data_IF_184881532965
#
_entry.id   IF_184881532965
#
_cell.length_a   1.000
_cell.length_b   1.000
_cell.length_c   1.000
_cell.angle_alpha   90.00
_cell.angle_beta   90.00
_cell.angle_gamma   90.00
#
_symmetry.space_group_name_H-M   'P 1'
#
loop_
_entity.id
_entity.type
_entity.pdbx_description
1 polymer ?
#
# COMPACT_ATOMS: atom_id res chain seq x y z
N UNK A 1 13.61 -18.42 -8.54
CA UNK A 1 12.44 -19.41 -8.53
C UNK A 1 12.81 -19.90 -10.36
N UNK A 2 12.76 -20.75 -10.80
CA UNK A 2 12.77 -20.97 -12.02
C UNK A 2 10.87 -20.52 -12.20
N UNK A 3 10.41 -20.53 -13.81
CA UNK A 3 9.05 -20.52 -14.29
C UNK A 3 8.85 -22.07 -14.59
N UNK A 4 8.11 -22.73 -13.89
CA UNK A 4 7.41 -23.88 -13.85
C UNK A 4 6.53 -23.94 -15.16
N UNK A 5 5.71 -25.68 -15.44
CA UNK A 5 5.36 -26.06 -16.51
C UNK A 5 4.10 -25.01 -16.40
N UNK A 6 3.56 -24.94 -15.40
CA UNK A 6 2.17 -24.07 -15.10
C UNK A 6 2.14 -22.66 -15.20
N UNK A 7 3.06 -22.31 -14.74
CA UNK A 7 3.53 -20.49 -14.99
C UNK A 7 3.65 -20.62 -16.55
N UNK A 8 4.26 -21.44 -17.21
CA UNK A 8 4.31 -21.41 -18.73
C UNK A 8 3.37 -21.43 -19.61
N UNK A 9 2.40 -22.27 -18.99
CA UNK A 9 0.95 -22.37 -19.57
C UNK A 9 0.15 -21.53 -19.44
N UNK A 10 0.27 -20.44 -18.65
CA UNK A 10 -0.68 -19.46 -17.60
C UNK A 10 0.32 -18.29 -18.51
N UNK A 11 1.73 -18.31 -18.90
CA UNK A 11 2.36 -16.68 -20.11
C UNK A 11 1.41 -17.66 -21.44
N UNK A 12 0.99 -18.64 -22.07
CA UNK A 12 0.74 -18.84 -23.31
C UNK A 12 -0.38 -18.73 -23.50
N UNK A 13 -1.93 -18.72 -22.57
CA UNK A 13 -3.00 -18.30 -22.09
C UNK A 13 -2.96 -17.07 -22.27
N UNK A 14 -2.17 -16.23 -21.42
CA UNK A 14 -2.29 -15.18 -21.42
C UNK A 14 -2.97 -13.79 -23.00
N UNK A 15 -3.54 -12.70 -22.96
CA UNK A 15 -4.23 -11.88 -23.99
C UNK A 15 -2.62 -11.06 -24.24
N UNK A 16 -2.83 -10.85 -25.57
CA UNK A 16 -1.87 -9.48 -25.64
C UNK A 16 -1.75 -8.29 -24.86
N UNK A 17 -0.96 -7.60 -24.45
CA UNK A 17 -1.18 -5.91 -23.84
C UNK A 17 -1.90 -5.23 -24.47
N UNK A 18 -2.12 -5.19 -25.47
CA UNK A 18 -3.16 -4.02 -25.98
C UNK A 18 -3.90 -4.89 -25.51
N UNK A 19 -4.68 -6.21 -25.80
CA UNK A 19 -5.95 -6.43 -25.63
C UNK A 19 -6.22 -7.02 -23.88
N UNK A 20 -5.76 -6.69 -23.30
CA UNK A 20 -5.57 -7.42 -22.42
C UNK A 20 -6.93 -6.96 -21.27
N UNK A 21 -7.20 -6.01 -21.19
CA UNK A 21 -8.24 -5.41 -20.46
C UNK A 21 -9.69 -5.78 -21.01
N UNK A 22 -9.62 -5.61 -22.17
CA UNK A 22 -10.87 -6.08 -22.95
C UNK A 22 -11.23 -7.85 -22.94
N UNK A 23 -10.37 -8.53 -22.78
CA UNK A 23 -9.81 -9.53 -22.72
C UNK A 23 -10.92 -10.28 -21.50
N UNK A 24 -10.55 -9.48 -20.63
CA UNK A 24 -11.61 -9.89 -19.41
C UNK A 24 -12.32 -9.05 -19.24
N UNK A 25 -13.43 -8.60 -20.07
CA UNK A 25 -14.22 -7.59 -20.20
C UNK A 25 -14.07 -6.43 -18.94
N UNK A 26 -12.78 -5.53 -18.90
CA UNK A 26 -12.48 -4.58 -18.17
C UNK A 26 -12.40 -3.35 -18.82
N UNK A 27 -12.81 -2.24 -18.16
CA UNK A 27 -12.67 -0.92 -18.56
C UNK A 27 -12.04 0.24 -17.28
N UNK A 28 -10.54 0.96 -18.34
CA UNK A 28 -9.79 1.72 -17.15
C UNK A 28 -10.27 3.16 -17.55
N UNK A 29 -10.21 3.57 -16.41
CA UNK A 29 -10.71 4.91 -15.97
C UNK A 29 -12.16 5.54 -16.71
N UNK A 30 -13.09 4.11 -17.11
CA UNK A 30 -14.38 4.84 -17.71
C UNK A 30 -15.31 5.47 -16.73
N UNK A 31 -15.31 5.01 -15.35
CA UNK A 31 -16.08 5.75 -14.82
C UNK A 31 -15.49 7.33 -14.46
N UNK A 32 -16.33 8.42 -14.16
CA UNK A 32 -16.36 10.05 -13.58
C UNK A 32 -15.68 9.46 -12.20
N UNK A 33 -15.16 10.14 -11.46
CA UNK A 33 -14.98 10.23 -9.94
C UNK A 33 -15.85 10.08 -8.99
N UNK A 34 -17.06 11.32 -9.54
CA UNK A 34 -18.10 11.02 -8.61
C UNK A 34 -19.29 9.82 -8.87
N UNK A 35 -18.55 9.02 -9.94
CA UNK A 35 -19.56 7.78 -10.14
C UNK A 35 -18.62 6.31 -9.34
N UNK A 36 -17.39 6.78 -9.12
CA UNK A 36 -16.54 5.50 -8.81
C UNK A 36 -16.87 6.42 -6.67
N UNK A 37 -16.58 7.16 -6.59
CA UNK A 37 -16.90 7.87 -4.94
C UNK A 37 -18.43 7.02 -4.72
N UNK A 38 -19.99 7.51 -5.59
CA UNK A 38 -21.00 7.25 -5.34
C UNK A 38 -21.10 5.27 -5.41
N UNK A 39 -20.19 4.74 -5.95
CA UNK A 39 -19.83 3.13 -6.24
C UNK A 39 -19.39 2.63 -4.87
N UNK A 40 -18.36 3.74 -4.24
CA UNK A 40 -17.86 3.02 -2.62
C UNK A 40 -18.79 3.41 -1.45
N UNK A 41 -19.61 4.27 -1.86
CA UNK A 41 -20.81 4.78 -1.33
C UNK A 41 -21.70 2.96 -0.70
N UNK A 42 -22.58 3.16 -1.65
CA UNK A 42 -23.22 2.32 -1.87
C UNK A 42 -22.97 0.91 -1.47
N UNK A 43 -21.63 0.41 -1.83
CA UNK A 43 -20.75 -1.20 -1.18
C UNK A 43 -20.55 -1.50 0.03
N UNK A 44 -20.88 0.11 0.96
CA UNK A 44 -20.58 0.23 2.27
C UNK A 44 -19.45 0.59 2.31
N UNK A 45 -18.46 0.58 1.28
CA UNK A 45 -16.64 1.09 1.31
C UNK A 45 -16.71 2.17 3.00
N UNK A 46 -17.43 3.39 2.56
CA UNK A 46 -17.14 4.32 3.30
C UNK A 46 -18.52 4.13 4.48
N UNK A 47 -18.00 3.31 5.43
CA UNK A 47 -19.08 3.13 6.61
C UNK A 47 -18.68 4.12 7.39
N UNK A 48 -19.56 4.66 8.29
CA UNK A 48 -19.78 5.96 8.93
C UNK A 48 -18.18 6.56 9.50
N UNK A 49 -17.99 6.14 10.46
CA UNK A 49 -16.10 6.98 11.05
C UNK A 49 -15.49 6.97 9.41
N UNK A 50 -15.03 6.17 8.26
CA UNK A 50 -14.42 6.70 7.72
C UNK A 50 -14.95 7.29 6.41
N UNK A 51 -16.33 7.63 6.38
CA UNK A 51 -17.02 8.62 6.31
C UNK A 51 -16.81 9.87 6.97
N UNK A 52 -17.01 10.16 7.88
CA UNK A 52 -16.52 11.04 8.65
C UNK A 52 -15.28 11.78 8.89
N UNK A 53 -14.26 10.81 8.63
CA UNK A 53 -12.87 11.51 8.56
C UNK A 53 -12.41 12.10 7.22
N UNK A 54 -12.90 11.29 5.98
CA UNK A 54 -13.15 12.11 5.05
C UNK A 54 -13.92 13.24 4.85
N UNK A 55 -14.92 13.34 4.73
CA UNK A 55 -15.72 13.96 4.87
C UNK A 55 -15.54 16.19 4.52
N UNK A 56 -14.55 16.18 5.78
CA UNK A 56 -13.95 17.62 5.86
C UNK A 56 -13.20 18.23 4.33
N UNK A 57 -12.21 16.48 3.86
CA UNK A 57 -11.78 16.85 2.79
C UNK A 57 -11.94 16.42 1.41
N UNK A 58 -13.01 15.86 1.73
CA UNK A 58 -13.93 14.76 0.40
C UNK A 58 -13.65 15.92 -1.14
N UNK A 59 -13.72 17.25 -1.09
CA UNK A 59 -13.77 17.66 -2.38
C UNK A 59 -12.20 17.88 -2.75
N UNK A 60 -11.86 17.93 -2.18
CA UNK A 60 -9.94 17.91 -2.14
C UNK A 60 -9.38 16.48 -2.79
N UNK A 61 -9.81 15.31 -2.13
CA UNK A 61 -9.91 14.12 -2.55
C UNK A 61 -10.39 13.82 -3.73
N UNK A 62 -11.11 13.89 -4.16
CA UNK A 62 -11.95 14.37 -5.51
C UNK A 62 -11.15 14.60 -6.64
N UNK A 63 -11.03 16.11 -6.25
CA UNK A 63 -10.09 16.93 -6.78
C UNK A 63 -8.69 16.24 -7.70
N UNK A 64 -7.96 15.87 -6.05
CA UNK A 64 -6.91 15.41 -6.07
C UNK A 64 -6.61 13.77 -7.28
N UNK A 65 -7.69 12.97 -7.29
CA UNK A 65 -7.88 11.95 -7.93
C UNK A 65 -8.61 12.27 -9.61
N UNK A 66 -9.04 13.42 -9.90
CA UNK A 66 -9.32 14.09 -10.85
C UNK A 66 -8.41 14.49 -11.37
N UNK A 67 -7.27 15.68 -11.15
CA UNK A 67 -5.94 15.59 -11.35
C UNK A 67 -5.19 14.21 -12.03
N UNK A 68 -5.30 13.66 -10.92
CA UNK A 68 -3.90 12.10 -11.36
C UNK A 68 -4.53 11.25 -12.73
N UNK A 69 -6.01 10.90 -12.68
CA UNK A 69 -6.43 10.38 -14.03
C UNK A 69 -6.58 11.57 -15.19
N UNK A 70 -5.99 12.79 -15.06
CA UNK A 70 -6.13 13.24 -16.45
C UNK A 70 -4.47 12.55 -17.22
N UNK A 71 -3.67 11.98 -16.65
CA UNK A 71 -2.41 11.28 -16.46
C UNK A 71 -2.51 9.94 -17.24
N UNK A 72 -3.92 9.43 -17.45
CA UNK A 72 -4.07 8.37 -18.28
C UNK A 72 -3.92 7.34 -16.89
N UNK A 73 -2.94 6.00 -17.45
CA UNK A 73 -2.64 5.41 -16.46
C UNK A 73 -1.63 5.37 -15.70
N UNK A 74 -0.89 6.94 -15.75
CA UNK A 74 0.53 6.72 -15.30
C UNK A 74 0.53 7.25 -13.44
N UNK A 75 -0.73 7.83 -13.40
CA UNK A 75 -0.61 8.33 -11.43
C UNK A 75 -1.22 7.61 -11.24
N UNK A 76 -2.35 7.45 -11.32
CA UNK A 76 -3.87 6.91 -11.22
C UNK A 76 -4.42 6.36 -11.82
N UNK A 77 -5.26 5.12 -11.62
CA UNK A 77 -6.05 4.67 -12.60
C UNK A 77 -7.06 3.54 -12.18
N UNK A 78 -8.27 3.55 -12.78
CA UNK A 78 -9.49 2.73 -11.59
C UNK A 78 -9.86 1.71 -13.04
N UNK A 79 -9.67 0.07 -13.07
CA UNK A 79 -10.04 -1.23 -13.55
C UNK A 79 -11.61 -0.88 -12.98
N UNK A 80 -12.63 -1.47 -13.91
CA UNK A 80 -13.78 -1.56 -13.57
C UNK A 80 -14.68 -2.84 -14.60
N UNK A 81 -15.41 -3.42 -13.97
CA UNK A 81 -15.56 -4.43 -14.52
C UNK A 81 -17.37 -4.73 -14.05
N UNK A 82 -18.06 -5.48 -14.82
CA UNK A 82 -19.48 -5.57 -14.33
C UNK A 82 -20.84 -4.31 -15.44
N UNK A 83 -21.51 -4.36 -14.94
CA UNK A 83 -22.68 -3.51 -15.34
C UNK A 83 -23.60 -3.57 -13.87
N UNK A 84 -24.75 -2.28 -14.00
CA UNK A 84 -25.52 -1.70 -12.84
C UNK A 84 -26.35 -2.92 -13.09
N UNK A 85 -26.87 -4.68 -13.31
CA UNK A 85 -27.96 -4.66 -13.64
C UNK A 85 -27.66 -6.09 -12.76
N UNK A 86 -26.29 -6.19 -12.85
CA UNK A 86 -25.50 -7.59 -12.59
C UNK A 86 -24.77 -7.04 -11.65
N UNK A 87 -24.76 -5.95 -10.84
CA UNK A 87 -23.09 -5.45 -9.69
C UNK A 87 -22.32 -5.25 -10.47
N UNK A 88 -21.03 -4.02 -10.70
CA UNK A 88 -19.92 -3.50 -10.69
C UNK A 88 -18.70 -3.94 -9.92
N UNK A 89 -17.64 -4.29 -10.31
CA UNK A 89 -16.40 -4.18 -9.37
C UNK A 89 -15.49 -3.05 -9.71
N UNK A 90 -14.25 -2.65 -8.71
CA UNK A 90 -13.43 -1.59 -9.19
C UNK A 90 -12.75 -1.92 -8.25
N UNK A 91 -11.30 -1.50 -8.94
CA UNK A 91 -10.32 -1.07 -8.13
C UNK A 91 -9.35 0.04 -8.36
N UNK A 92 -8.52 0.31 -7.25
CA UNK A 92 -7.99 1.51 -7.66
C UNK A 92 -6.33 1.37 -7.96
N UNK A 93 -5.80 1.61 -8.18
CA UNK A 93 -4.33 1.65 -8.59
C UNK A 93 -3.71 2.91 -8.45
N UNK A 94 -2.27 3.35 -7.86
CA UNK A 94 -1.81 4.54 -7.94
C UNK A 94 -0.24 3.96 -7.53
N UNK A 95 0.27 5.58 -8.30
CA UNK A 95 1.78 5.48 -8.16
C UNK A 95 2.25 5.93 -7.40
N UNK A 96 3.25 4.64 -6.20
CA UNK A 96 3.49 4.89 -4.87
C UNK A 96 5.25 5.01 -4.77
N UNK A 97 5.86 4.93 -5.97
CA UNK A 97 7.64 5.58 -6.21
C UNK A 97 6.91 5.15 -7.49
N UNK A 98 8.80 5.37 -8.54
CA UNK A 98 9.02 5.61 -9.95
C UNK A 98 8.44 4.05 -10.44
N UNK A 99 8.63 3.03 -9.93
CA UNK A 99 8.05 1.79 -10.52
C UNK A 99 7.33 0.97 -9.64
N UNK A 100 7.12 1.08 -8.51
CA UNK A 100 6.24 0.95 -7.59
C UNK A 100 4.66 1.63 -7.15
N UNK A 101 4.10 0.52 -7.20
CA UNK A 101 2.08 0.51 -7.36
C UNK A 101 1.69 0.40 -6.47
N UNK A 102 0.42 0.86 -5.84
CA UNK A 102 -0.07 0.15 -5.08
C UNK A 102 -1.55 0.25 -4.92
N UNK A 103 -2.33 -0.90 -5.26
CA UNK A 103 -3.59 -1.80 -5.31
C UNK A 103 -4.57 -1.32 -4.15
N UNK A 104 -5.37 -0.40 -4.26
CA UNK A 104 -6.34 -0.06 -3.33
C UNK A 104 -7.81 -0.24 -3.72
N UNK A 105 -8.77 -0.18 -2.42
CA UNK A 105 -10.23 0.18 -3.27
C UNK A 105 -10.69 -0.89 -3.67
N UNK A 106 -10.60 -2.24 -3.37
CA UNK A 106 -11.26 -3.31 -3.88
C UNK A 106 -13.03 -3.17 -3.30
N UNK A 107 -13.45 -2.68 -4.11
CA UNK A 107 -15.76 -3.18 -4.41
C UNK A 107 -15.77 -3.48 -4.95
N UNK A 108 -16.95 -4.19 -4.60
CA UNK A 108 -18.07 -4.91 -5.35
C UNK A 108 -19.55 -5.01 -4.85
N UNK A 109 -20.41 -4.83 -5.63
CA UNK A 109 -21.45 -4.66 -5.44
C UNK A 109 -22.01 -6.44 -5.71
N UNK A 110 -21.57 -6.89 -4.66
CA UNK A 110 -21.52 -8.77 -4.77
C UNK A 110 -21.18 -9.44 -6.11
N UNK A 111 -20.71 -8.99 -7.17
CA UNK A 111 -20.16 -9.38 -8.34
C UNK A 111 -19.14 -10.26 -8.29
N UNK A 112 -18.68 -11.40 -8.01
CA UNK A 112 -17.65 -12.17 -7.85
C UNK A 112 -16.71 -12.58 -9.20
N UNK A 113 -17.22 -12.17 -9.96
CA UNK A 113 -17.00 -12.32 -11.78
C UNK A 113 -16.07 -11.43 -12.00
N UNK A 114 -17.09 -9.97 -12.11
CA UNK A 114 -16.16 -8.53 -11.90
C UNK A 114 -15.07 -8.52 -10.98
N UNK A 115 -15.24 -8.97 -9.90
CA UNK A 115 -13.94 -8.53 -9.09
C UNK A 115 -12.68 -9.47 -9.78
N UNK A 116 -12.64 -10.84 -9.82
CA UNK A 116 -11.93 -11.52 -10.41
C UNK A 116 -11.15 -10.63 -11.71
N UNK A 117 -12.58 -10.78 -12.92
CA UNK A 117 -11.76 -9.84 -13.45
C UNK A 117 -11.19 -8.48 -13.86
N UNK A 118 -11.43 -8.03 -12.68
CA UNK A 118 -10.28 -6.55 -12.59
C UNK A 118 -9.23 -6.99 -12.06
N UNK A 119 -8.86 -8.11 -10.47
CA UNK A 119 -8.41 -8.25 -10.30
C UNK A 119 -7.01 -9.08 -11.33
N UNK A 120 -7.74 -9.85 -11.89
CA UNK A 120 -6.66 -10.66 -13.19
C UNK A 120 -6.08 -9.91 -14.27
N UNK A 121 -6.84 -9.14 -14.59
CA UNK A 121 -6.52 -7.49 -15.62
C UNK A 121 -5.66 -7.17 -15.50
N UNK A 122 -5.77 -6.47 -14.18
CA UNK A 122 -4.68 -5.62 -13.42
C UNK A 122 -3.28 -6.28 -13.48
N UNK A 123 -3.42 -7.60 -12.72
CA UNK A 123 -1.95 -8.60 -12.59
C UNK A 123 -1.47 -9.06 -13.51
N UNK A 124 -2.16 -9.46 -14.99
CA UNK A 124 -2.01 -10.00 -16.25
C UNK A 124 -1.56 -8.09 -17.11
N UNK A 125 -1.79 -7.12 -16.89
CA UNK A 125 -1.33 -6.38 -17.48
C UNK A 125 0.17 -5.89 -16.84
N UNK A 126 -0.17 -5.61 -15.60
CA UNK A 126 1.40 -5.75 -15.04
C UNK A 126 2.59 -6.34 -15.68
N UNK A 127 2.18 -7.95 -14.99
CA UNK A 127 3.23 -8.88 -15.42
C UNK A 127 3.83 -8.17 -17.05
N UNK A 128 2.50 -8.35 -18.19
CA UNK A 128 3.09 -8.09 -19.91
C UNK A 128 3.54 -6.88 -19.54
N UNK A 129 3.34 -5.83 -19.44
CA UNK A 129 4.15 -4.58 -19.08
C UNK A 129 5.63 -5.01 -18.47
N UNK A 130 5.79 -5.58 -17.80
CA UNK A 130 7.10 -5.81 -16.95
C UNK A 130 8.45 -4.68 -17.03
N UNK A 131 7.63 -3.66 -16.33
CA UNK A 131 8.57 -2.40 -16.38
C UNK A 131 8.24 -1.85 -14.97
N UNK A 132 7.68 -2.55 -14.03
CA UNK A 132 7.39 -2.12 -12.55
C UNK A 132 7.73 -3.21 -11.79
N UNK A 133 8.59 -2.50 -10.71
CA UNK A 133 9.17 -3.44 -10.20
C UNK A 133 8.60 -4.07 -8.89
N UNK A 134 7.67 -3.42 -8.12
CA UNK A 134 6.88 -3.65 -7.19
C UNK A 134 5.28 -3.16 -7.13
N UNK A 135 4.71 -3.85 -6.71
CA UNK A 135 2.97 -3.92 -6.28
C UNK A 135 3.12 -4.11 -4.90
N UNK A 136 1.87 -3.64 -4.21
CA UNK A 136 1.99 -3.07 -2.83
C UNK A 136 0.35 -3.45 -2.59
N UNK A 137 -0.09 -3.68 -1.26
CA UNK A 137 -1.88 -3.14 -0.92
C UNK A 137 -1.24 -3.26 0.66
N UNK A 138 -2.51 -2.11 1.08
CA UNK A 138 -2.90 -2.16 2.65
C UNK A 138 -4.36 -2.60 2.68
N UNK A 139 -4.38 -3.36 3.93
CA UNK A 139 -5.53 -4.09 4.19
C UNK A 139 -5.31 -4.30 5.77
N UNK A 140 -6.62 -4.10 6.63
CA UNK A 140 -7.48 -4.99 7.61
C UNK A 140 -7.21 -6.46 7.67
N UNK A 141 -6.21 -6.80 9.22
CA UNK A 141 -6.35 -8.06 9.33
C UNK A 141 -7.76 -8.63 9.37
N UNK A 142 -8.14 -7.84 10.29
CA UNK A 142 -9.63 -8.45 9.97
C UNK A 142 -10.94 -8.61 8.95
N UNK A 143 -10.42 -7.75 8.16
CA UNK A 143 -11.33 -8.11 6.77
C UNK A 143 -11.00 -9.45 6.07
N UNK A 144 -11.85 -10.17 6.19
CA UNK A 144 -12.14 -11.38 5.59
C UNK A 144 -11.18 -11.76 3.94
N UNK A 145 -11.97 -11.12 3.66
CA UNK A 145 -11.86 -11.02 2.02
C UNK A 145 -10.33 -10.83 1.41
N UNK A 146 -9.50 -9.81 2.00
CA UNK A 146 -8.25 -9.53 1.81
C UNK A 146 -6.98 -10.11 2.37
N UNK A 147 -7.56 -10.72 3.65
CA UNK A 147 -6.97 -11.45 4.32
C UNK A 147 -6.60 -12.72 3.92
N UNK A 148 -7.83 -13.24 3.19
CA UNK A 148 -7.70 -14.76 2.41
C UNK A 148 -6.62 -14.22 1.01
N UNK A 149 -6.98 -13.33 0.29
CA UNK A 149 -6.15 -13.37 -0.66
C UNK A 149 -4.58 -12.57 -0.02
N UNK A 150 -4.55 -11.91 0.11
CA UNK A 150 -3.62 -11.06 0.06
C UNK A 150 -2.50 -11.86 0.93
N UNK A 151 -3.38 -12.29 2.55
CA UNK A 151 -2.49 -12.82 3.79
C UNK A 151 -2.22 -14.16 3.31
N UNK A 152 -2.37 -14.80 2.09
CA UNK A 152 -1.63 -16.22 1.97
C UNK A 152 -1.09 -16.25 0.35
N UNK A 153 -1.19 -14.84 -0.11
CA UNK A 153 0.00 -14.99 -1.34
C UNK A 153 1.33 -15.41 -1.56
N UNK A 154 2.24 -15.14 -0.27
CA UNK A 154 3.43 -15.47 0.20
C UNK A 154 3.50 -17.01 -0.17
N UNK A 155 2.86 -17.91 0.41
CA UNK A 155 2.91 -19.36 0.19
C UNK A 155 2.63 -19.76 -1.26
N UNK A 156 2.47 -19.03 -2.50
CA UNK A 156 2.15 -19.29 -3.41
C UNK A 156 3.48 -18.66 -4.15
N UNK A 157 3.77 -17.28 -4.22
CA UNK A 157 5.15 -16.96 -4.69
C UNK A 157 5.87 -16.98 -3.94
N UNK A 158 6.50 -17.49 -2.69
CA UNK A 158 7.30 -17.18 -2.29
C UNK A 158 8.21 -16.09 -1.81
N UNK A 159 8.96 -16.48 -0.27
CA UNK A 159 9.32 -15.13 0.61
C UNK A 159 10.22 -14.34 -0.43
N UNK A 160 11.01 -14.40 -1.43
CA UNK A 160 12.18 -13.95 -2.24
C UNK A 160 11.60 -13.11 -3.40
N UNK A 161 10.12 -13.32 -3.22
CA UNK A 161 9.43 -12.01 -4.43
C UNK A 161 7.93 -11.55 -3.32
N UNK A 162 7.78 -12.01 -2.35
CA UNK A 162 6.72 -11.28 -1.98
C UNK A 162 6.43 -11.39 -0.03
N UNK A 163 5.81 -10.52 0.56
CA UNK A 163 5.82 -10.17 2.14
C UNK A 163 4.20 -9.77 2.25
N UNK A 164 3.99 -10.06 3.51
CA UNK A 164 3.06 -9.83 4.00
C UNK A 164 3.52 -9.53 5.49
N UNK A 165 3.25 -8.36 6.07
CA UNK A 165 3.57 -7.62 7.41
C UNK A 165 2.58 -7.37 7.57
N UNK A 166 2.90 -7.29 9.14
CA UNK A 166 1.85 -6.73 10.13
C UNK A 166 2.12 -5.47 11.06
N UNK A 167 1.55 -4.36 10.45
CA UNK A 167 1.76 -3.06 11.12
C UNK A 167 1.14 -2.74 12.32
N UNK A 168 1.33 -1.73 13.22
CA UNK A 168 0.45 -0.94 14.11
C UNK A 168 0.60 0.49 13.62
N UNK A 169 -0.80 0.68 13.68
CA UNK A 169 -1.02 2.34 12.84
C UNK A 169 -1.68 3.44 14.16
N UNK A 170 -0.71 4.15 14.22
CA UNK A 170 -0.73 5.14 15.17
C UNK A 170 -1.39 6.75 14.73
N UNK A 171 -1.86 7.29 15.30
CA UNK A 171 -2.29 9.46 15.47
C UNK A 171 -1.38 9.27 16.40
N UNK A 172 -0.31 10.38 15.95
CA UNK A 172 0.42 10.96 17.18
C UNK A 172 0.16 12.50 16.66
N UNK A 173 0.19 12.70 18.01
CA UNK A 173 -0.65 14.64 17.81
C UNK A 173 0.53 15.18 16.99
N UNK A 174 0.28 16.52 16.12
CA UNK A 174 1.20 17.00 14.75
C UNK A 174 1.48 18.14 15.81
N UNK A 175 1.11 19.07 16.69
CA UNK A 175 1.65 19.47 17.52
C UNK A 175 2.01 19.37 19.04
N UNK A 176 2.14 18.37 19.15
CA UNK A 176 3.36 17.38 20.65
C UNK A 176 4.68 17.72 20.37
N UNK A 177 4.59 18.13 21.77
CA UNK A 177 6.14 18.45 22.00
C UNK A 177 6.98 17.31 22.53
N UNK A 178 7.54 16.84 21.38
CA UNK A 178 8.40 15.58 22.11
C UNK A 178 9.73 15.39 22.70
N UNK A 179 10.25 14.91 23.43
CA UNK A 179 11.00 15.30 24.26
C UNK A 179 12.51 15.02 23.54
N UNK A 180 13.41 15.92 24.28
CA UNK A 180 15.05 15.45 23.76
C UNK A 180 15.43 14.70 24.39
N UNK A 181 16.51 13.73 23.32
CA UNK A 181 16.62 13.00 24.13
C UNK A 181 18.26 12.63 24.20
N UNK A 182 19.22 13.08 25.08
CA UNK A 182 20.75 12.69 24.64
C UNK A 182 21.31 11.61 24.90
N UNK A 183 22.07 11.35 24.15
CA UNK A 183 22.96 10.19 23.63
C UNK A 183 22.66 9.61 22.46
N UNK A 184 21.49 9.94 21.66
CA UNK A 184 20.73 9.35 20.72
C UNK A 184 20.85 10.47 19.46
N UNK A 185 21.92 10.21 18.22
CA UNK A 185 22.28 11.40 16.98
C UNK A 185 21.83 10.63 15.98
N UNK A 186 20.47 12.00 15.67
CA UNK A 186 19.10 11.93 14.42
C UNK A 186 20.33 12.52 13.48
N UNK A 187 20.45 11.82 11.94
CA UNK A 187 20.76 12.81 11.08
C UNK A 187 19.90 12.52 9.78
N UNK A 188 19.71 13.78 9.23
CA UNK A 188 19.11 13.56 8.28
C UNK A 188 20.00 12.47 7.32
N UNK A 189 19.20 11.96 6.10
CA UNK A 189 19.31 11.03 5.10
C UNK A 189 20.33 11.99 4.19
N UNK A 190 21.54 11.43 3.69
CA UNK A 190 22.50 11.80 2.54
C UNK A 190 22.64 10.31 2.08
N UNK A 191 22.90 10.18 0.27
CA UNK A 191 23.65 9.28 -0.18
C UNK A 191 24.45 8.15 0.40
N UNK A 192 25.27 9.08 1.22
CA UNK A 192 27.01 8.15 1.69
C UNK A 192 25.40 7.38 2.98
N UNK A 193 24.53 7.48 3.02
CA UNK A 193 23.41 6.83 4.26
C UNK A 193 22.80 5.80 3.63
N UNK A 194 22.72 5.47 2.40
CA UNK A 194 22.17 4.51 1.43
C UNK A 194 21.99 3.06 2.08
N UNK A 195 23.58 2.61 2.09
CA UNK A 195 23.51 1.41 2.57
C UNK A 195 23.44 1.00 4.18
N UNK A 196 23.63 1.88 5.10
CA UNK A 196 22.86 2.07 6.51
C UNK A 196 21.55 2.26 6.50
N UNK A 197 20.66 2.76 5.60
CA UNK A 197 19.25 2.69 5.71
C UNK A 197 18.60 1.70 5.15
N UNK A 198 19.45 1.10 4.31
CA UNK A 198 18.87 -0.56 3.86
C UNK A 198 19.51 -1.05 4.72
N UNK A 199 20.14 -1.50 5.90
CA UNK A 199 20.75 -2.69 6.50
C UNK A 199 19.27 -2.20 7.73
N UNK A 200 19.11 -0.98 8.11
CA UNK A 200 18.04 -1.04 9.46
C UNK A 200 16.40 -1.74 8.93
N UNK A 201 16.50 -1.17 7.35
CA UNK A 201 15.10 -1.30 6.93
C UNK A 201 14.90 -2.72 6.23
N UNK A 202 16.09 -3.40 6.69
CA UNK A 202 16.31 -4.89 6.08
C UNK A 202 16.11 -5.90 7.83
N UNK A 203 16.22 -5.19 8.14
CA UNK A 203 16.18 -5.61 9.79
C UNK A 203 14.97 -5.62 10.10
N UNK A 204 14.50 -4.34 9.75
CA UNK A 204 13.46 -3.87 10.42
C UNK A 204 12.05 -4.31 9.36
N UNK A 205 12.19 -4.47 8.18
CA UNK A 205 11.03 -4.86 7.51
C UNK A 205 11.45 -5.97 6.11
N UNK A 206 12.64 -6.39 6.05
CA UNK A 206 12.93 -7.42 5.36
C UNK A 206 13.50 -6.79 3.96
N UNK A 207 14.48 -7.72 2.50
CA UNK A 207 14.80 -6.96 1.58
C UNK A 207 13.62 -7.18 0.81
N UNK A 208 12.38 -7.04 0.55
CA UNK A 208 10.76 -6.87 -0.21
C UNK A 208 10.88 -5.77 -0.16
N UNK A 209 10.48 -5.33 1.12
CA UNK A 209 10.41 -3.74 1.43
C UNK A 209 11.10 -3.16 0.94
N UNK A 210 12.42 -3.31 0.98
CA UNK A 210 14.07 -2.08 0.49
C UNK A 210 13.73 -2.20 -0.64
N UNK A 211 13.35 -3.17 -1.78
CA UNK A 211 12.89 -2.59 -3.04
C UNK A 211 11.77 -2.06 -3.33
N UNK A 212 10.80 -2.69 -2.58
CA UNK A 212 9.08 -1.81 -3.23
C UNK A 212 9.38 -0.69 -2.84
N UNK A 213 9.94 -0.34 -1.67
CA UNK A 213 10.17 1.39 -1.35
C UNK A 213 11.42 1.89 -2.45
N UNK A 214 12.04 1.17 -2.66
CA UNK A 214 12.99 1.76 -3.70
C UNK A 214 14.01 2.95 -2.73
N UNK A 215 14.74 1.75 -2.11
CA UNK A 215 15.57 2.60 -0.70
C UNK A 215 17.02 2.26 -1.35
N UNK A 216 17.08 1.84 -2.84
CA UNK A 216 18.66 1.99 -3.06
C UNK A 216 18.76 2.48 -4.21
N UNK A 217 17.71 3.25 -4.95
CA UNK A 217 17.61 3.72 -5.83
C UNK A 217 16.97 5.43 -6.10
N UNK A 218 15.71 5.43 -5.40
CA UNK A 218 15.58 6.76 -4.81
C UNK A 218 15.11 7.07 -3.80
N UNK A 219 15.31 7.13 -3.20
CA UNK A 219 14.64 7.26 -1.10
C UNK A 219 14.26 8.58 -0.73
N UNK A 220 14.37 9.61 -1.84
CA UNK A 220 13.35 10.99 -1.59
C UNK A 220 12.38 11.23 -2.67
N UNK A 221 11.98 9.91 -3.55
CA UNK A 221 10.76 10.17 -4.30
C UNK A 221 11.11 11.37 -5.40
N UNK A 222 12.17 11.56 -5.98
CA UNK A 222 12.41 12.69 -6.63
C UNK A 222 12.13 12.46 -8.18
N UNK A 223 11.46 11.39 -8.52
CA UNK A 223 12.10 10.51 -9.36
C UNK A 223 10.12 10.19 -9.74
N UNK A 224 9.19 10.59 -8.81
CA UNK A 224 8.01 10.06 -8.36
C UNK A 224 7.10 10.96 -8.35
N UNK A 225 7.73 12.14 -7.72
CA UNK A 225 7.61 13.75 -7.22
C UNK A 225 7.05 14.52 -8.82
N UNK A 226 8.50 14.18 -9.33
CA UNK A 226 8.42 14.94 -10.88
C UNK A 226 7.08 14.75 -11.55
N UNK A 227 6.70 13.21 -11.29
CA UNK A 227 5.47 12.63 -12.13
C UNK A 227 4.50 13.42 -11.69
N UNK A 228 3.94 13.69 -10.20
CA UNK A 228 3.30 14.17 -9.62
C UNK A 228 2.80 15.46 -10.00
N UNK A 229 3.98 15.88 -9.86
CA UNK A 229 4.59 18.14 -10.10
C UNK A 229 3.80 17.95 -11.34
N UNK A 230 3.59 17.05 -12.56
CA UNK A 230 3.21 17.50 -14.11
C UNK A 230 1.45 17.88 -13.78
N UNK A 231 1.06 17.04 -12.75
CA UNK A 231 -0.27 17.43 -12.36
C UNK A 231 -0.92 18.27 -11.73
N UNK A 232 -0.05 19.61 -11.18
CA UNK A 232 -0.06 20.29 -9.64
C UNK A 232 0.09 19.65 -8.39
N UNK A 233 0.10 18.46 -8.34
CA UNK A 233 0.33 17.76 -7.04
C UNK A 233 1.85 17.32 -6.91
N UNK A 234 2.18 17.22 -5.64
CA UNK A 234 3.40 16.38 -4.93
C UNK A 234 3.12 15.09 -4.38
N UNK A 235 4.67 14.75 -4.35
CA UNK A 235 5.19 12.77 -3.56
C UNK A 235 6.39 13.05 -3.00
N UNK A 236 6.66 13.43 -1.68
CA UNK A 236 7.84 13.62 -1.28
C UNK A 236 8.39 12.63 -0.05
N UNK A 237 9.33 11.94 -0.31
CA UNK A 237 10.01 11.40 0.99
C UNK A 237 11.56 12.07 1.79
N UNK A 238 11.08 11.99 3.18
CA UNK A 238 12.50 12.49 3.71
C UNK A 238 12.66 11.31 5.00
N UNK A 239 14.29 10.94 4.81
CA UNK A 239 14.68 10.22 5.93
C UNK A 239 15.46 10.50 7.12
N UNK A 240 15.32 10.04 8.09
CA UNK A 240 16.61 10.16 9.41
C UNK A 240 16.57 8.83 9.55
N UNK A 241 18.36 8.95 9.87
CA UNK A 241 18.39 7.20 11.15
C UNK A 241 19.57 8.06 12.33
N UNK A 242 18.83 7.26 13.13
CA UNK A 242 19.39 7.18 14.73
C UNK A 242 20.58 6.12 15.07
N UNK A 243 21.68 6.95 15.60
CA UNK A 243 22.62 6.42 15.99
C UNK A 243 23.09 6.68 17.31
N UNK A 244 23.57 5.26 17.97
CA UNK A 244 23.85 5.50 19.90
C UNK A 244 25.62 6.07 19.51
N UNK A 245 25.69 7.55 20.55
CA UNK A 245 27.10 8.08 20.84
C UNK A 245 27.59 7.61 19.04
N UNK A 246 29.30 7.13 19.52
CA UNK A 246 30.24 6.74 18.77
C UNK A 246 30.01 5.73 17.38
N UNK A 247 28.51 4.96 17.92
CA UNK A 247 28.02 3.79 16.84
C UNK A 247 28.12 4.46 15.32
N UNK A 248 28.44 3.75 14.00
CA UNK A 248 28.42 3.62 12.86
C UNK A 248 27.15 2.85 12.44
N UNK A 249 26.85 2.16 13.28
CA UNK A 249 25.87 1.49 12.65
C UNK A 249 24.16 2.10 13.54
N UNK A 250 23.15 2.03 12.09
CA UNK A 250 22.11 2.61 12.93
C UNK A 250 21.29 1.44 13.81
N UNK A 251 20.73 2.23 14.52
CA UNK A 251 19.64 1.57 15.88
C UNK A 251 17.95 1.84 15.63
N UNK A 252 17.70 2.56 14.41
CA UNK A 252 16.69 3.38 13.85
C UNK A 252 16.82 4.09 13.39
N UNK A 253 15.52 4.06 12.00
CA UNK A 253 15.32 4.99 11.66
C UNK A 253 13.39 5.67 10.75
N UNK A 254 13.98 6.81 10.49
CA UNK A 254 11.98 6.85 9.75
C UNK A 254 12.17 8.01 8.64
N UNK A 255 11.31 7.09 8.16
CA UNK A 255 10.85 7.45 6.70
C UNK A 255 9.34 8.60 6.98
N UNK A 256 9.47 10.11 6.55
CA UNK A 256 8.29 10.25 6.03
C UNK A 256 7.69 10.96 5.14
N UNK A 257 6.34 10.37 4.47
CA UNK A 257 6.09 10.20 3.25
C UNK A 257 4.52 11.39 3.41
N UNK A 258 5.15 12.28 1.94
CA UNK A 258 3.99 13.04 1.78
C UNK A 258 3.85 12.71 0.27
N UNK A 259 2.05 13.36 0.29
CA UNK A 259 1.43 12.83 -1.10
C UNK A 259 0.44 13.51 -0.90
N UNK A 260 -0.99 13.98 -2.03
CA UNK A 260 -1.90 14.52 -2.04
C UNK A 260 -2.92 13.65 -1.29
N UNK A 261 -3.44 14.07 -0.38
CA UNK A 261 -4.61 13.66 -0.02
C UNK A 261 -5.72 12.62 -0.05
N UNK A 262 -6.06 11.78 0.80
CA UNK A 262 -7.09 10.78 0.13
C UNK A 262 -7.03 9.75 -1.12
N UNK A 263 -5.49 9.35 -1.40
CA UNK A 263 -5.58 8.71 -2.65
C UNK A 263 -5.83 7.41 -1.76
N UNK A 264 -5.66 6.81 -0.31
CA UNK A 264 -5.78 5.96 0.43
C UNK A 264 -6.68 6.74 1.47
N UNK A 265 -7.66 6.07 1.80
CA UNK A 265 -8.91 6.61 2.36
C UNK A 265 -8.41 6.12 4.02
N UNK A 266 -7.63 5.43 4.60
CA UNK A 266 -6.62 5.43 5.90
C UNK A 266 -5.47 6.46 5.50
N UNK A 267 -5.32 6.92 5.02
CA UNK A 267 -4.22 8.28 4.91
C UNK A 267 -2.58 7.42 4.94
N UNK A 268 -2.61 6.28 4.83
CA UNK A 268 -1.41 5.94 4.59
C UNK A 268 -0.11 6.42 3.29
N UNK A 269 -0.52 6.91 2.09
CA UNK A 269 0.02 7.69 1.43
C UNK A 269 1.04 8.37 2.22
N UNK A 270 0.58 9.01 3.28
CA UNK A 270 0.98 10.34 4.24
C UNK A 270 1.85 9.59 5.16
N UNK A 271 2.06 8.43 5.55
CA UNK A 271 2.57 7.77 6.57
C UNK A 271 3.76 8.25 7.06
N UNK A 272 4.28 8.02 8.18
CA UNK A 272 5.45 8.22 9.17
C UNK A 272 6.01 7.02 9.74
N UNK A 273 7.06 6.20 8.95
CA UNK A 273 7.29 4.77 8.75
C UNK A 273 8.34 4.87 9.87
N UNK A 274 8.01 4.28 10.99
CA UNK A 274 9.14 3.97 12.18
C UNK A 274 9.90 3.24 12.35
N UNK A 275 10.99 2.88 12.37
CA UNK A 275 11.85 1.30 11.80
C UNK A 275 13.08 1.45 13.03
N UNK A 276 12.66 0.75 13.83
CA UNK A 276 13.63 0.27 15.36
C UNK A 276 14.66 -1.02 14.59
N UNK A 277 15.74 -0.67 14.79
CA UNK A 277 16.54 -2.34 14.72
C UNK A 277 15.78 -3.52 16.34
N UNK A 278 15.61 -5.03 15.44
CA UNK A 278 14.98 -5.68 16.60
C UNK A 278 15.36 -6.13 17.61
N UNK A 279 16.92 -5.41 17.55
CA UNK A 279 18.07 -6.00 18.73
C UNK A 279 18.15 -5.09 19.64
N UNK A 280 17.14 -3.54 19.01
CA UNK A 280 17.02 -2.34 20.04
C UNK A 280 16.76 -2.61 21.60
N UNK A 281 17.51 -2.27 22.59
CA UNK A 281 17.29 -2.82 24.13
C UNK A 281 16.21 -2.11 24.60
N UNK A 282 15.02 -2.47 25.11
CA UNK A 282 13.49 -1.60 25.41
C UNK A 282 14.33 -0.26 25.96
N UNK A 283 15.02 -0.46 26.81
CA UNK A 283 15.10 1.01 27.85
C UNK A 283 15.70 1.99 26.58
N UNK A 284 16.09 1.58 25.20
CA UNK A 284 15.81 2.80 24.29
C UNK A 284 15.22 3.08 23.40
N UNK A 285 14.19 2.07 23.25
CA UNK A 285 13.01 2.11 22.21
C UNK A 285 11.93 3.69 22.52
N UNK A 286 12.20 3.89 23.86
CA UNK A 286 11.70 5.19 23.78
C UNK A 286 12.08 6.62 23.42
N UNK A 287 13.77 6.23 23.84
CA UNK A 287 13.95 7.57 23.43
C UNK A 287 14.49 7.82 21.94
N UNK A 288 14.64 6.56 21.42
CA UNK A 288 15.49 6.51 19.88
C UNK A 288 13.88 6.77 18.99
N UNK A 289 12.72 6.15 19.38
CA UNK A 289 11.26 6.65 19.11
C UNK A 289 11.26 7.91 18.77
N UNK A 290 10.97 9.27 20.52
CA UNK A 290 10.86 9.84 20.18
C UNK A 290 11.69 11.08 19.63
N UNK A 291 13.20 10.49 19.45
CA UNK A 291 14.20 11.53 18.33
C UNK A 291 13.76 11.64 17.29
N UNK A 292 13.71 10.53 16.71
CA UNK A 292 12.75 10.10 15.39
C UNK A 292 11.83 11.18 14.89
N UNK A 293 10.88 10.87 15.34
CA UNK A 293 9.61 11.06 15.08
C UNK A 293 9.53 12.58 15.78
N UNK A 294 10.38 13.40 16.25
CA UNK A 294 10.68 14.77 16.33
C UNK A 294 11.66 15.35 14.98
N UNK A 295 12.43 14.56 14.61
CA UNK A 295 13.29 15.08 13.54
C UNK A 295 11.74 15.03 12.17
N UNK A 296 11.09 13.95 12.16
CA UNK A 296 10.52 13.46 11.08
C UNK A 296 8.77 14.59 11.22
N UNK A 297 8.62 15.03 12.79
CA UNK A 297 7.70 15.77 12.61
C UNK A 297 7.55 17.27 11.52
N UNK A 298 8.84 17.91 11.22
CA UNK A 298 9.22 19.01 10.17
C UNK A 298 8.59 18.95 9.22
N UNK A 299 8.50 17.31 8.54
CA UNK A 299 7.67 17.18 6.96
C UNK A 299 6.36 17.53 7.31
N UNK A 300 5.72 17.18 8.71
CA UNK A 300 4.30 17.53 8.47
C UNK A 300 3.91 18.63 8.75
N UNK A 301 4.73 20.10 9.41
CA UNK A 301 4.09 21.63 8.80
C UNK A 301 3.87 21.30 7.99
N UNK A 302 2.16 22.29 8.43
CA UNK A 302 1.03 22.64 7.53
C UNK A 302 0.42 20.87 6.92
N UNK A 303 0.41 20.36 7.60
CA UNK A 303 -0.24 18.87 6.90
C UNK A 303 -1.42 19.03 7.61
N UNK A 304 -2.42 18.31 5.91
CA UNK A 304 -3.59 18.84 6.46
C UNK A 304 -4.33 17.68 7.44
N UNK A 305 -4.13 17.03 8.03
CA UNK A 305 -4.45 16.42 9.56
C UNK A 305 -4.23 16.82 10.41
N UNK A 306 -4.38 16.84 11.62
CA UNK A 306 -4.20 17.31 12.77
C UNK A 306 -3.17 16.05 13.42
N UNK A 307 -2.77 15.22 12.97
CA UNK A 307 -2.21 13.89 13.42
C UNK A 307 -1.00 13.34 12.70
N UNK A 308 -0.21 12.81 12.44
CA UNK A 308 1.04 12.21 11.69
C UNK A 308 0.55 10.89 11.78
N UNK A 309 0.16 10.27 10.82
CA UNK A 309 0.09 9.19 10.68
C UNK A 309 1.41 7.93 10.53
N UNK A 310 1.41 7.51 11.72
CA UNK A 310 2.75 6.57 12.30
C UNK A 310 2.67 5.42 11.48
N UNK A 311 3.51 4.73 11.59
CA UNK A 311 3.55 2.73 11.29
C UNK A 311 4.47 2.49 11.96
N UNK A 312 4.59 1.34 12.37
CA UNK A 312 5.84 0.67 13.33
C UNK A 312 5.25 -0.76 13.55
N UNK A 313 6.22 -1.66 14.15
CA UNK A 313 6.13 -2.68 14.82
C UNK A 313 6.15 -2.55 15.76
N UNK A 314 5.55 -4.11 16.55
CA UNK A 314 5.14 -4.01 18.05
C UNK A 314 6.38 -3.85 19.01
N UNK A 315 7.44 -3.42 19.10
CA UNK A 315 8.36 -3.42 19.56
C UNK A 315 8.40 -1.69 19.96
N UNK A 316 7.91 -0.73 19.10
CA UNK A 316 7.71 0.36 19.52
C UNK A 316 6.27 1.20 20.40
N UNK A 317 5.40 0.17 20.45
CA UNK A 317 4.24 0.27 20.35
C UNK A 317 3.93 1.04 22.18
N UNK A 318 4.80 0.58 23.14
CA UNK A 318 4.33 1.21 24.38
C UNK A 318 5.35 2.47 24.48
N UNK A 319 5.72 2.28 23.66
CA UNK A 319 6.99 4.00 23.57
C UNK A 319 5.99 5.09 22.80
N UNK A 320 5.10 4.23 21.84
CA UNK A 320 4.29 5.33 21.08
C UNK A 320 3.33 5.77 21.81
N UNK A 321 2.50 5.13 22.67
CA UNK A 321 1.45 5.11 23.37
C UNK A 321 2.39 6.20 24.27
N UNK A 322 3.23 6.17 25.78
CA UNK A 322 3.77 6.73 25.99
C UNK A 322 4.32 8.15 25.55
N UNK A 323 4.17 8.23 24.65
CA UNK A 323 4.83 10.02 23.65
C UNK A 323 3.25 10.10 23.57
N UNK A 324 2.08 9.57 24.00
CA UNK A 324 0.81 10.41 23.62
C UNK A 324 0.27 10.00 22.10
N UNK A 325 0.83 9.02 21.37
CA UNK A 325 0.17 8.68 20.54
C UNK A 325 -1.24 7.62 20.54
N UNK A 326 -1.97 8.17 19.44
CA UNK A 326 -3.08 7.28 19.78
C UNK A 326 -3.37 6.12 19.09
N UNK A 327 -3.19 4.67 19.21
CA UNK A 327 -3.47 3.85 18.26
C UNK A 327 -4.99 3.36 17.61
N UNK A 328 -4.24 3.49 16.48
CA UNK A 328 -5.57 3.11 16.14
C UNK A 328 -5.91 1.98 15.18
N UNK A 329 -5.30 0.93 14.73
CA UNK A 329 -5.38 -0.31 14.36
C UNK A 329 -4.29 -0.66 14.01
N UNK A 330 -4.29 -2.26 13.53
CA UNK A 330 -3.31 -3.15 12.62
C UNK A 330 -3.68 -2.53 11.41
N UNK A 331 -2.61 -2.84 10.47
CA UNK A 331 -2.53 -2.84 8.70
C UNK A 331 -1.54 -3.54 8.49
N UNK A 332 -2.03 -4.78 7.35
CA UNK A 332 -1.22 -5.58 6.97
C UNK A 332 -0.74 -4.88 5.39
N UNK A 333 0.75 -4.87 5.24
CA UNK A 333 1.45 -4.44 3.70
C UNK A 333 1.28 -5.44 3.04
N UNK A 334 0.75 -6.05 1.98
CA UNK A 334 1.25 -6.73 1.30
C UNK A 334 1.64 -6.62 0.19
N UNK A 335 3.09 -7.31 -0.18
CA UNK A 335 4.05 -6.96 -1.55
C UNK A 335 4.11 -7.74 -2.22
N UNK A 336 4.26 -7.78 -3.42
CA UNK A 336 4.86 -8.60 -4.54
C UNK A 336 5.50 -7.59 -5.37
N UNK A 337 6.99 -8.44 -5.65
CA UNK A 337 8.09 -7.75 -6.36
C UNK A 337 7.73 -8.51 -7.87
N UNK A 338 8.52 -7.69 -8.98
CA UNK A 338 8.17 -8.11 -10.55
C UNK A 338 8.47 -9.65 -10.84
N UNK A 339 9.37 -10.42 -10.23
CA UNK A 339 9.29 -11.67 -10.26
C UNK A 339 8.17 -12.92 -9.72
N UNK A 340 7.52 -12.24 -8.94
CA UNK A 340 6.84 -12.95 -8.34
C UNK A 340 5.27 -12.56 -8.97
N UNK A 341 5.07 -11.04 -10.00
CA UNK A 341 3.87 -11.19 -10.34
C UNK A 341 3.52 -12.03 -10.99
N UNK A 342 3.59 -12.97 -11.80
CA UNK A 342 2.70 -14.16 -12.27
C UNK A 342 2.11 -15.09 -11.53
N UNK A 343 2.96 -15.67 -10.85
CA UNK A 343 2.55 -16.30 -9.30
C UNK A 343 1.31 -15.53 -8.67
N UNK A 344 1.40 -14.17 -8.31
CA UNK A 344 0.37 -13.24 -7.61
C UNK A 344 -0.84 -13.28 -8.84
N UNK A 345 -1.01 -13.35 -10.03
CA UNK A 345 -1.80 -13.83 -11.08
C UNK A 345 -2.51 -15.35 -10.89
N UNK A 346 -1.32 -15.99 -11.11
CA UNK A 346 -1.93 -18.00 -10.35
C UNK A 346 -2.58 -17.68 -9.27
N UNK A 347 -2.27 -17.04 -7.89
CA UNK A 347 -2.82 -17.04 -6.90
C UNK A 347 -3.91 -16.36 -6.84
N UNK A 348 -4.03 -15.33 -7.44
CA UNK A 348 -5.54 -14.76 -7.80
C UNK A 348 -6.80 -15.41 -8.33
N UNK A 349 -6.15 -16.66 -9.18
CA UNK A 349 -7.25 -16.83 -10.32
C UNK A 349 -7.29 -18.22 -9.68
N UNK A 350 -6.29 -19.10 -8.81
CA UNK A 350 -6.82 -20.34 -8.05
C UNK A 350 -7.95 -20.36 -6.51
N UNK A 351 -7.80 -18.47 -6.18
CA UNK A 351 -8.81 -18.37 -5.43
C UNK A 351 -9.89 -17.55 -5.64
N UNK A 352 -10.30 -17.51 -6.74
CA UNK A 352 -11.59 -16.71 -7.17
C UNK A 352 -12.19 -18.27 -8.05
N UNK A 353 -11.08 -19.00 -8.64
CA UNK A 353 -11.98 -20.25 -9.44
C UNK A 353 -12.59 -20.76 -8.31
N UNK A 354 -12.00 -21.33 -6.95
CA UNK A 354 -12.17 -22.10 -5.73
C UNK A 354 -13.85 -21.04 -5.27
N UNK A 355 -13.72 -19.74 -5.54
CA UNK A 355 -14.51 -19.06 -4.72
C UNK A 355 -16.24 -19.08 -5.59
N UNK A 356 -15.83 -19.19 -7.19
CA UNK A 356 -17.13 -19.37 -8.07
C UNK A 356 -17.52 -20.96 -8.27
N UNK A 357 -16.32 -21.55 -7.80
CA UNK A 357 -17.11 -23.59 -8.09
C UNK A 357 -18.12 -23.16 -6.27
N UNK A 358 -17.85 -22.90 -5.91
CA UNK A 358 -18.47 -22.84 -4.28
C UNK A 358 -20.07 -22.09 -4.59
N UNK A 359 -19.86 -21.22 -5.21
CA UNK A 359 -21.10 -20.09 -5.37
C UNK A 359 -22.07 -20.75 -6.13
N UNK A 360 -21.84 -21.98 -7.52
CA UNK A 360 -22.39 -22.48 -8.45
C UNK A 360 -22.58 -23.71 -7.44
N UNK A 361 -21.92 -24.46 -6.70
CA UNK A 361 -22.59 -24.97 -5.96
C UNK A 361 -23.61 -25.11 -5.06
N UNK A 362 -23.76 -23.98 -4.88
CA UNK A 362 -24.53 -23.75 -3.41
C UNK A 362 -26.06 -23.38 -4.85
N UNK A 363 -26.28 -22.75 -5.55
CA UNK A 363 -27.25 -22.33 -5.94
C UNK A 363 -27.58 -23.34 -6.79
N UNK A 364 -26.99 -24.50 -7.32
CA UNK A 364 -27.58 -25.80 -7.60
C UNK A 364 -28.52 -26.45 -6.84
N UNK A 365 -27.53 -26.26 -5.52
CA UNK A 365 -28.31 -26.92 -4.05
C UNK A 365 -29.92 -26.56 -3.98
N UNK A 366 -30.06 -25.04 -4.07
CA UNK A 366 -31.25 -24.23 -3.38
C UNK A 366 -32.32 -24.89 -4.64
N UNK A 367 -31.66 -24.94 -5.99
CA UNK A 367 -32.91 -25.48 -7.20
C UNK A 367 -33.18 -26.50 -6.80
N UNK A 368 -32.48 -27.88 -6.58
CA UNK A 368 -32.90 -28.99 -6.20
C UNK A 368 -33.70 -28.95 -4.17
N UNK A 369 -33.87 -27.90 -4.11
CA UNK A 369 -34.56 -28.34 -2.71
C UNK A 369 -35.91 -27.42 -2.59
N UNK A 370 -36.47 -26.27 -4.03
CA UNK A 370 -37.30 -26.02 -4.00
C UNK A 370 -38.14 -26.46 -5.18
#
# INVERSE_FOLDING_TARGET
>A
MPIDALDQEIINSLPKLADVYDAYGVQVNALPVDEIFALYERTGFLYPDKAARLLPHLEQVKENWRRMLRRGESLLYVLTAGDEKHGRASIAVWRTARNGWTSQHLVSENNPYASRAVMLAGSAASFLKGVDESHQNWFRPENRFPSRVFGSMVQTIGESFSSVQRHMYFALPRKLALPVQKGIRVVPYSPSQREPLCAIATAARGSVYVTAEELQQDVEFKAVDEMYRSVGLRRTRRAWLAYRGYKDEPIGAVIAYRGPLGINFSYIENRCDLLLHPTLPDSDVLGVAAALLKAASTVYQGFELSAIPVITDQIAATALTQLGAEFLRHYCQGIWLKGGQLRFYRHVEGFYSRLLARSERHATHLTFVS
#
